data_IF_710776737519
#
_entry.id   IF_710776737519
#
_cell.length_a   1.000
_cell.length_b   1.000
_cell.length_c   1.000
_cell.angle_alpha   90.00
_cell.angle_beta   90.00
_cell.angle_gamma   90.00
#
_symmetry.space_group_name_H-M   'P 1'
#
loop_
_entity.id
_entity.type
_entity.pdbx_description
1 polymer ?
#
# COMPACT_ATOMS: atom_id res chain seq x y z
N UNK A 1 32.26 58.17 -4.61
CA UNK A 1 31.22 57.82 -4.05
C UNK A 1 31.38 56.34 -5.12
N UNK A 2 31.72 55.32 -3.99
CA UNK A 2 31.78 53.51 -4.69
C UNK A 2 30.85 52.80 -4.57
N UNK A 3 30.18 52.43 -5.78
CA UNK A 3 29.32 51.45 -6.17
C UNK A 3 29.96 49.92 -6.43
N UNK A 4 29.84 49.08 -5.03
CA UNK A 4 29.92 47.46 -5.35
C UNK A 4 29.43 47.03 -6.58
N UNK A 5 30.57 46.33 -7.39
CA UNK A 5 29.86 45.17 -8.35
C UNK A 5 29.48 44.20 -7.08
N UNK A 6 28.37 43.40 -7.27
CA UNK A 6 27.74 41.87 -6.44
C UNK A 6 27.43 40.73 -7.79
N UNK A 7 28.19 40.32 -7.24
CA UNK A 7 28.16 38.70 -8.01
C UNK A 7 26.76 37.64 -7.68
N UNK A 8 26.21 37.74 -8.85
CA UNK A 8 25.06 37.38 -9.32
C UNK A 8 24.77 35.51 -9.84
N UNK A 9 26.21 34.80 -8.26
CA UNK A 9 26.27 33.80 -8.67
C UNK A 9 25.42 32.92 -7.26
N UNK A 10 24.21 33.10 -7.08
CA UNK A 10 23.58 32.72 -5.85
C UNK A 10 22.11 32.30 -5.50
N UNK A 11 21.65 32.09 -6.75
CA UNK A 11 19.85 31.93 -6.96
C UNK A 11 19.54 30.48 -8.02
N UNK A 12 20.49 29.18 -7.51
CA UNK A 12 20.26 27.75 -7.69
C UNK A 12 20.37 27.18 -6.38
N UNK A 13 19.24 27.68 -5.42
CA UNK A 13 19.15 26.38 -4.14
C UNK A 13 17.97 26.04 -4.36
N UNK A 14 17.64 24.75 -3.96
CA UNK A 14 16.88 24.30 -3.92
C UNK A 14 15.29 24.05 -4.52
N UNK A 15 15.10 23.12 -5.45
CA UNK A 15 13.71 22.59 -5.99
C UNK A 15 13.71 21.58 -4.40
N UNK A 16 12.13 21.91 -4.29
CA UNK A 16 11.77 21.57 -3.06
C UNK A 16 11.56 19.79 -3.37
N UNK A 17 12.43 19.01 -2.09
CA UNK A 17 12.42 18.29 -2.13
C UNK A 17 10.36 17.56 -1.42
N UNK A 18 10.04 16.65 -2.41
CA UNK A 18 9.16 16.07 -1.96
C UNK A 18 8.98 15.13 -1.28
N UNK A 19 8.24 14.97 -0.62
CA UNK A 19 8.08 13.67 0.50
C UNK A 19 6.46 13.37 0.30
N UNK A 20 6.85 12.06 -0.29
CA UNK A 20 5.70 11.20 -0.49
C UNK A 20 4.62 11.22 0.68
N UNK A 21 3.99 11.95 1.08
CA UNK A 21 3.18 11.57 2.47
C UNK A 21 2.74 10.52 2.92
N UNK A 22 2.89 9.90 4.02
CA UNK A 22 2.52 9.26 5.10
C UNK A 22 0.89 9.72 4.73
N UNK A 23 0.06 8.53 3.93
CA UNK A 23 -0.91 8.18 4.44
C UNK A 23 -1.13 8.24 6.32
N UNK A 24 -1.22 9.27 7.43
CA UNK A 24 -1.25 8.51 8.22
C UNK A 24 -3.01 8.73 8.25
N UNK A 25 -3.79 8.41 7.80
CA UNK A 25 -5.51 8.41 7.90
C UNK A 25 -5.78 6.74 7.91
N UNK A 26 -6.86 6.12 8.30
CA UNK A 26 -7.34 4.98 8.77
C UNK A 26 -7.59 4.30 8.08
N UNK A 27 -7.14 4.49 6.96
CA UNK A 27 -7.66 3.51 5.47
C UNK A 27 -6.85 2.97 5.08
N UNK A 28 -6.85 1.71 5.18
CA UNK A 28 -5.66 0.98 5.26
C UNK A 28 -5.24 0.64 3.78
N UNK A 29 -5.66 1.24 2.94
CA UNK A 29 -5.46 0.88 1.17
C UNK A 29 -4.61 2.16 0.18
N UNK A 30 -4.22 2.78 1.52
CA UNK A 30 -3.28 4.06 0.84
C UNK A 30 -1.86 3.82 0.51
N UNK A 31 -1.22 2.63 1.14
CA UNK A 31 0.05 2.11 0.67
C UNK A 31 0.35 1.92 -0.20
N UNK A 32 -0.83 0.69 -0.75
CA UNK A 32 -0.72 0.20 -1.94
C UNK A 32 -0.36 1.10 -3.37
N UNK A 33 -0.66 2.36 -3.15
CA UNK A 33 -0.65 3.93 -4.61
C UNK A 33 0.50 4.45 -4.12
N UNK A 34 1.00 4.54 -2.62
CA UNK A 34 2.02 4.95 -2.21
C UNK A 34 3.19 4.09 -2.64
N UNK A 35 3.59 2.64 -2.27
CA UNK A 35 4.38 2.06 -3.03
C UNK A 35 4.57 2.03 -4.55
N UNK A 36 2.89 1.98 -5.06
CA UNK A 36 3.36 1.99 -6.76
C UNK A 36 3.67 2.90 -7.27
N UNK A 37 3.62 4.25 -6.51
CA UNK A 37 4.31 5.46 -6.86
C UNK A 37 5.68 5.48 -6.46
N UNK A 38 5.67 5.01 -5.81
CA UNK A 38 7.73 4.60 -5.25
C UNK A 38 8.40 3.88 -6.28
N UNK A 39 7.82 2.73 -6.69
CA UNK A 39 8.16 1.83 -7.83
C UNK A 39 8.29 2.90 -8.79
N UNK A 40 7.18 3.44 -9.06
CA UNK A 40 6.94 4.19 -10.65
C UNK A 40 7.93 5.18 -10.61
N UNK A 41 8.33 5.86 -9.72
CA UNK A 41 8.92 7.37 -9.19
C UNK A 41 9.98 7.23 -10.54
N UNK A 42 11.23 6.31 -10.96
CA UNK A 42 12.40 5.81 -11.96
C UNK A 42 11.71 6.38 -13.15
N UNK A 43 10.78 5.99 -13.74
CA UNK A 43 10.33 5.49 -14.97
C UNK A 43 8.95 6.92 -15.16
N UNK A 44 8.33 6.87 -14.61
CA UNK A 44 7.34 7.92 -15.04
C UNK A 44 7.53 9.46 -14.63
N UNK A 45 8.53 9.85 -13.24
CA UNK A 45 9.20 10.52 -13.08
C UNK A 45 9.89 11.18 -12.34
N UNK A 46 11.20 11.39 -13.45
CA UNK A 46 12.69 10.76 -12.74
C UNK A 46 13.20 12.09 -12.48
N UNK A 47 12.66 13.09 -12.70
CA UNK A 47 12.78 14.62 -12.39
C UNK A 47 12.63 15.07 -11.12
N UNK A 48 11.47 13.71 -10.73
CA UNK A 48 10.71 14.52 -9.16
C UNK A 48 12.01 13.62 -7.89
N UNK A 49 12.31 14.74 -7.28
CA UNK A 49 13.15 13.97 -6.53
C UNK A 49 12.41 13.45 -4.85
N UNK A 50 11.85 12.23 -4.57
CA UNK A 50 11.88 11.61 -3.39
C UNK A 50 12.49 11.78 -2.05
N UNK A 51 12.17 12.26 -1.02
CA UNK A 51 13.33 12.46 -0.26
C UNK A 51 13.27 10.97 0.59
N UNK A 52 12.01 10.53 0.85
CA UNK A 52 11.58 9.05 1.14
C UNK A 52 10.27 8.92 1.31
N UNK A 53 9.98 7.37 1.72
CA UNK A 53 8.56 7.08 1.94
C UNK A 53 8.48 6.28 3.07
N UNK A 54 6.91 6.13 3.16
CA UNK A 54 6.68 5.36 4.47
C UNK A 54 5.61 4.70 4.22
N UNK A 55 5.28 3.42 4.32
CA UNK A 55 4.50 2.24 4.07
C UNK A 55 3.78 1.50 5.34
N UNK A 56 2.94 1.58 6.03
CA UNK A 56 2.05 0.74 7.03
C UNK A 56 1.46 0.00 6.06
N UNK A 57 1.32 -1.71 6.89
CA UNK A 57 0.72 -2.61 7.01
C UNK A 57 0.10 -2.99 5.26
N UNK A 58 1.43 -2.99 5.03
CA UNK A 58 0.85 -3.36 3.53
C UNK A 58 0.61 -4.30 2.80
N UNK A 59 -0.36 -4.24 1.97
CA UNK A 59 -0.89 -5.42 0.87
C UNK A 59 -0.61 -5.77 -0.42
N UNK A 60 0.52 -6.67 0.20
CA UNK A 60 1.48 -6.71 -1.05
C UNK A 60 1.28 -7.63 -1.94
N UNK A 61 0.61 -8.77 -1.97
CA UNK A 61 -0.31 -9.49 -2.60
C UNK A 61 -1.47 -9.83 -1.89
N UNK A 62 -2.44 -9.05 -2.45
CA UNK A 62 -3.70 -8.75 -2.39
C UNK A 62 -4.68 -10.39 -2.98
N UNK A 63 -4.16 -10.34 -4.23
CA UNK A 63 -4.88 -11.16 -4.63
C UNK A 63 -4.90 -12.66 -4.44
N UNK A 64 -3.47 -12.81 -3.69
CA UNK A 64 -3.24 -14.11 -2.50
C UNK A 64 -3.60 -14.30 -1.27
N UNK A 65 -4.34 -12.82 -0.90
CA UNK A 65 -4.93 -12.48 0.27
C UNK A 65 -6.23 -12.24 0.78
N UNK A 66 -7.53 -12.76 -1.02
CA UNK A 66 -8.33 -12.63 -1.43
C UNK A 66 -8.78 -14.15 0.04
N UNK A 67 -8.52 -15.30 0.45
CA UNK A 67 -8.87 -16.07 1.01
C UNK A 67 -9.27 -16.10 2.41
N UNK A 68 -8.45 -14.67 2.49
CA UNK A 68 -8.19 -14.30 4.16
C UNK A 68 -9.12 -13.32 4.25
N UNK A 69 -9.40 -12.41 3.45
CA UNK A 69 -10.46 -11.02 3.12
C UNK A 69 -11.65 -11.82 3.44
N UNK A 70 -12.08 -12.98 2.14
CA UNK A 70 -13.21 -13.37 1.85
C UNK A 70 -14.17 -13.37 3.87
N UNK A 71 -15.35 -13.81 3.58
CA UNK A 71 -15.92 -13.41 5.35
C UNK A 71 -15.19 -13.06 6.25
N UNK A 72 -14.47 -11.89 5.89
CA UNK A 72 -14.04 -11.39 7.13
C UNK A 72 -14.75 -9.78 7.00
N UNK A 73 -14.03 -9.53 7.93
CA UNK A 73 -15.04 -7.60 8.55
C UNK A 73 -14.64 -6.96 7.15
N UNK A 74 -13.39 -7.21 6.51
CA UNK A 74 -12.69 -7.02 5.25
C UNK A 74 -13.56 -7.53 3.98
N UNK A 75 -14.11 -7.77 3.80
CA UNK A 75 -14.68 -8.80 2.07
C UNK A 75 -15.52 -7.65 1.70
N UNK A 76 -15.90 -6.08 1.86
CA UNK A 76 -16.35 -5.21 1.51
C UNK A 76 -14.98 -4.59 0.32
N UNK A 77 -13.72 -4.50 0.91
CA UNK A 77 -12.89 -4.14 -0.12
C UNK A 77 -12.37 -4.64 -0.95
N UNK A 78 -12.74 -6.07 -1.02
CA UNK A 78 -12.46 -7.40 -2.32
C UNK A 78 -13.56 -6.50 -3.18
N UNK A 79 -14.42 -6.42 -3.02
CA UNK A 79 -15.60 -6.19 -4.46
C UNK A 79 -14.88 -4.79 -4.44
N UNK A 80 -14.81 -3.84 -3.84
CA UNK A 80 -14.39 -2.36 -4.19
C UNK A 80 -12.99 -2.82 -5.14
N UNK A 81 -11.39 -3.32 -5.24
CA UNK A 81 -10.52 -3.40 -5.44
C UNK A 81 -10.61 -4.17 -6.88
N UNK A 82 -11.78 -4.84 -6.51
CA UNK A 82 -12.30 -6.00 -8.31
C UNK A 82 -12.77 -4.97 -9.39
N UNK A 83 -13.74 -4.02 -8.63
CA UNK A 83 -14.47 -2.86 -9.57
C UNK A 83 -13.02 -1.77 -9.74
N UNK A 84 -12.67 -1.74 -8.98
CA UNK A 84 -11.78 -0.06 -9.08
C UNK A 84 -10.65 -0.50 -9.95
N UNK A 85 -9.99 -1.98 -9.65
CA UNK A 85 -8.82 -2.15 -10.65
C UNK A 85 -9.29 -2.45 -12.29
N UNK A 86 -10.88 -3.35 -12.42
CA UNK A 86 -10.68 -3.51 -13.53
C UNK A 86 -11.60 -2.60 -14.33
N UNK A 87 -11.88 -0.92 -14.08
CA UNK A 87 -12.40 -0.05 -14.36
C UNK A 87 -11.37 0.60 -15.68
N UNK A 88 -9.88 0.37 -15.54
CA UNK A 88 -9.29 0.97 -16.50
C UNK A 88 -8.64 -0.22 -17.71
N UNK A 89 -9.46 -1.69 -17.45
CA UNK A 89 -9.56 -2.49 -18.70
C UNK A 89 -10.76 -3.25 -19.25
N UNK A 90 -11.51 -2.52 -20.26
CA UNK A 90 -13.05 -2.57 -20.40
C UNK A 90 -13.06 -3.91 -20.92
N UNK A 91 -12.29 -5.06 -21.21
CA UNK A 91 -12.51 -6.84 -21.19
C UNK A 91 -12.61 -7.74 -20.32
N UNK A 92 -11.57 -7.01 -19.01
CA UNK A 92 -11.63 -7.46 -18.12
C UNK A 92 -13.11 -6.55 -16.82
N UNK A 93 -13.27 -5.89 -16.92
CA UNK A 93 -14.68 -5.55 -16.34
C UNK A 93 -15.95 -6.07 -17.19
N UNK A 94 -15.88 -6.02 -18.61
CA UNK A 94 -17.11 -7.37 -18.72
C UNK A 94 -16.83 -8.44 -18.26
N UNK A 95 -15.61 -9.18 -18.45
CA UNK A 95 -15.85 -10.69 -17.92
C UNK A 95 -16.19 -10.38 -16.71
N UNK A 96 -15.47 -10.08 -15.85
CA UNK A 96 -16.31 -9.70 -14.14
C UNK A 96 -17.79 -9.35 -14.23
N UNK A 97 -18.42 -8.85 -14.92
CA UNK A 97 -19.54 -8.62 -14.53
C UNK A 97 -20.11 -9.25 -15.31
N UNK A 98 -20.05 -10.46 -16.36
CA UNK A 98 -20.41 -11.33 -16.82
C UNK A 98 -20.56 -12.81 -16.34
N UNK A 99 -20.11 -12.95 -14.97
CA UNK A 99 -19.54 -13.26 -14.29
C UNK A 99 -20.19 -14.03 -12.57
N UNK A 100 -20.99 -12.39 -12.79
CA UNK A 100 -22.16 -12.04 -11.41
C UNK A 100 -22.90 -12.83 -11.38
N UNK A 101 -23.83 -13.61 -10.40
CA UNK A 101 -25.22 -13.99 -10.68
C UNK A 101 -26.10 -12.76 -10.36
N UNK A 102 -27.23 -13.06 -11.82
CA UNK A 102 -28.17 -11.78 -11.90
C UNK A 102 -28.93 -11.42 -10.67
N UNK A 103 -29.23 -12.38 -9.22
CA UNK A 103 -29.91 -11.96 -8.51
C UNK A 103 -29.23 -10.93 -7.07
N UNK A 104 -27.81 -11.00 -6.89
CA UNK A 104 -26.93 -10.39 -6.32
C UNK A 104 -26.24 -9.58 -7.14
N UNK A 105 -26.16 -9.06 -8.41
CA UNK A 105 -25.05 -8.71 -9.11
C UNK A 105 -25.27 -6.98 -9.22
N UNK A 106 -26.49 -6.87 -8.75
CA UNK A 106 -27.24 -5.12 -8.29
C UNK A 106 -26.54 -4.62 -7.10
N UNK A 107 -26.70 -5.96 -6.35
CA UNK A 107 -25.73 -5.26 -4.80
C UNK A 107 -24.24 -5.65 -5.05
N UNK A 108 -23.59 -5.96 -5.86
CA UNK A 108 -21.89 -6.07 -6.00
C UNK A 108 -21.60 -4.78 -6.78
N UNK A 109 -22.41 -4.57 -7.75
CA UNK A 109 -21.94 -3.27 -8.41
C UNK A 109 -22.69 -1.52 -7.25
N UNK A 110 -23.31 -1.96 -6.37
CA UNK A 110 -23.75 -0.73 -5.44
C UNK A 110 -22.25 -0.15 -4.43
N UNK A 111 -21.41 -1.17 -4.68
CA UNK A 111 -20.02 -0.58 -3.42
C UNK A 111 -19.53 0.61 -4.44
N UNK A 112 -19.81 0.97 -5.65
CA UNK A 112 -19.40 2.12 -6.65
C UNK A 112 -19.51 3.22 -5.77
N UNK A 113 -20.73 3.46 -5.04
CA UNK A 113 -21.72 4.06 -4.43
C UNK A 113 -21.20 4.73 -3.16
N UNK A 114 -20.44 3.87 -2.37
CA UNK A 114 -20.13 3.30 -1.09
C UNK A 114 -18.85 4.15 -0.81
N UNK A 115 -18.52 4.89 0.38
CA UNK A 115 -16.98 4.67 0.83
C UNK A 115 -16.27 3.50 1.47
N UNK A 116 -15.60 3.44 1.98
CA UNK A 116 -14.82 2.18 2.57
C UNK A 116 -15.34 1.72 3.25
N UNK A 117 -15.85 2.66 4.90
CA UNK A 117 -16.01 1.87 6.04
C UNK A 117 -17.77 1.90 5.61
N UNK A 118 -18.48 1.79 4.84
CA UNK A 118 -19.96 1.48 4.38
C UNK A 118 -19.58 0.15 3.64
N UNK A 119 -18.74 0.05 3.23
CA UNK A 119 -18.67 -1.14 2.05
C UNK A 119 -18.12 -1.81 3.20
N UNK A 120 -17.11 -1.83 4.33
CA UNK A 120 -17.19 -3.00 5.47
C UNK A 120 -18.19 -2.96 5.99
N UNK A 121 -18.93 -2.28 6.74
CA UNK A 121 -20.22 -2.13 7.42
C UNK A 121 -21.27 -3.54 6.34
N UNK A 122 -21.18 -2.92 5.04
CA UNK A 122 -22.83 -3.53 4.46
C UNK A 122 -22.22 -5.28 3.86
N UNK A 123 -20.97 -5.33 3.72
CA UNK A 123 -20.10 -6.33 2.97
C UNK A 123 -20.01 -7.20 3.49
N UNK A 124 -19.51 -6.95 5.12
CA UNK A 124 -18.66 -7.27 6.57
C UNK A 124 -18.92 -9.00 6.44
N UNK A 125 -18.23 -9.54 7.16
CA UNK A 125 -18.46 -11.68 6.93
C UNK A 125 -19.46 -12.03 6.05
N UNK A 126 -19.61 -11.62 4.30
CA UNK A 126 -20.35 -12.29 3.49
C UNK A 126 -19.30 -13.07 2.72
N UNK A 127 -19.21 -14.50 2.46
CA UNK A 127 -18.72 -14.69 1.21
C UNK A 127 -18.64 -14.38 0.01
N UNK A 128 -17.61 -12.95 -0.52
CA UNK A 128 -17.64 -12.31 -1.62
C UNK A 128 -17.98 -13.62 -3.07
N UNK A 129 -17.34 -14.57 -2.46
CA UNK A 129 -17.07 -15.94 -4.08
C UNK A 129 -18.36 -15.65 -3.82
N UNK A 130 -19.61 -15.95 -3.52
CA UNK A 130 -21.35 -16.69 -3.87
C UNK A 130 -21.62 -15.73 -4.69
N UNK A 131 -21.10 -14.26 -4.81
CA UNK A 131 -21.76 -13.24 -6.08
C UNK A 131 -21.26 -13.50 -7.09
N UNK A 132 -20.41 -14.78 -7.55
CA UNK A 132 -19.76 -15.21 -8.51
C UNK A 132 -20.61 -16.81 -8.99
N UNK A 133 -21.17 -16.83 -10.59
CA UNK A 133 -21.34 -18.07 -11.02
C UNK A 133 -21.08 -18.77 -10.83
N UNK A 134 -19.63 -19.10 -10.95
CA UNK A 134 -18.36 -20.09 -10.64
C UNK A 134 -17.48 -20.32 -9.34
N UNK A 135 -18.17 -18.99 -8.96
CA UNK A 135 -18.05 -18.92 -7.52
C UNK A 135 -16.24 -18.15 -7.01
N UNK A 136 -14.91 -18.81 -6.47
CA UNK A 136 -13.72 -18.13 -6.90
C UNK A 136 -13.01 -18.46 -7.92
N UNK A 137 -13.45 -19.64 -8.44
CA UNK A 137 -12.60 -19.82 -9.68
C UNK A 137 -12.45 -18.56 -11.38
N UNK A 138 -13.92 -18.01 -10.94
CA UNK A 138 -14.04 -16.79 -11.84
C UNK A 138 -12.88 -15.86 -11.35
N UNK A 139 -12.46 -15.54 -10.41
CA UNK A 139 -11.69 -14.49 -10.17
C UNK A 139 -9.96 -15.24 -10.46
N UNK A 140 -9.84 -16.58 -10.62
CA UNK A 140 -8.93 -17.19 -11.38
C UNK A 140 -8.45 -17.05 -12.69
N UNK A 141 -9.68 -16.82 -13.52
CA UNK A 141 -9.44 -16.85 -14.75
C UNK A 141 -8.45 -15.64 -15.33
N UNK A 142 -7.79 -16.24 -16.49
CA UNK A 142 -6.67 -15.75 -17.02
C UNK A 142 -6.42 -14.10 -17.58
N UNK A 143 -8.00 -13.79 -17.68
CA UNK A 143 -7.88 -11.62 -17.96
C UNK A 143 -7.97 -11.13 -16.87
N UNK A 144 -8.47 -12.08 -15.61
CA UNK A 144 -8.58 -10.89 -14.55
C UNK A 144 -7.42 -11.37 -13.55
N UNK A 145 -6.41 -12.50 -13.96
CA UNK A 145 -5.27 -12.97 -13.04
C UNK A 145 -4.02 -11.54 -13.45
N UNK A 146 -4.34 -11.91 -15.00
CA UNK A 146 -3.25 -10.60 -15.60
C UNK A 146 -3.44 -9.43 -14.83
N UNK A 147 -4.97 -8.76 -14.90
CA UNK A 147 -4.87 -7.01 -14.19
C UNK A 147 -4.31 -7.21 -12.81
N UNK A 148 -4.83 -8.07 -12.24
CA UNK A 148 -4.71 -8.63 -10.37
C UNK A 148 -3.45 -8.76 -10.43
N UNK A 149 -2.50 -9.27 -11.31
CA UNK A 149 -1.15 -9.54 -10.86
C UNK A 149 -0.10 -8.04 -11.33
N UNK A 150 -0.57 -7.70 -12.29
CA UNK A 150 -0.41 -6.30 -12.57
C UNK A 150 -0.64 -4.98 -11.89
N UNK A 151 -1.48 -5.05 -11.22
CA UNK A 151 -2.35 -3.55 -10.66
C UNK A 151 -2.28 -3.78 -8.73
N UNK A 152 -1.85 -5.25 -8.31
CA UNK A 152 -2.71 -5.56 -7.29
C UNK A 152 -1.16 -5.94 -6.65
N UNK A 153 -0.43 -6.19 -7.38
CA UNK A 153 0.86 -7.20 -6.60
C UNK A 153 2.14 -6.57 -6.65
N UNK A 154 2.24 -5.83 -5.56
CA UNK A 154 3.81 -4.86 -5.30
C UNK A 154 5.00 -5.38 -5.25
N UNK A 155 6.09 -4.86 -6.04
CA UNK A 155 7.76 -5.11 -6.53
C UNK A 155 7.39 -5.40 -7.65
N UNK A 156 6.20 -4.99 -8.72
CA UNK A 156 6.05 -5.24 -10.22
C UNK A 156 6.33 -4.18 -10.66
N UNK A 157 6.43 -2.94 -10.42
CA UNK A 157 6.56 -1.66 -11.69
C UNK A 157 8.09 -1.22 -11.47
N UNK A 158 8.78 -1.66 -10.22
CA UNK A 158 10.78 -1.22 -10.30
C UNK A 158 11.15 -1.52 -8.72
N UNK A 159 11.79 -0.73 -9.02
CA UNK A 159 12.74 -0.89 -7.21
C UNK A 159 12.46 0.91 -6.83
N UNK A 160 11.89 1.10 -5.34
CA UNK A 160 12.13 2.67 -4.96
C UNK A 160 13.67 2.88 -4.84
N UNK A 161 13.75 3.85 -5.56
CA UNK A 161 15.18 4.76 -5.33
C UNK A 161 15.12 5.52 -4.27
N UNK A 162 14.46 5.50 -3.19
CA UNK A 162 14.50 6.75 -2.10
C UNK A 162 13.98 5.86 -0.74
N UNK A 163 14.72 6.13 0.54
CA UNK A 163 14.73 5.49 1.04
C UNK A 163 13.43 5.11 1.63
N UNK A 164 12.95 3.78 2.26
CA UNK A 164 11.80 3.72 2.80
C UNK A 164 11.36 3.20 4.45
N UNK A 165 10.84 3.28 5.01
CA UNK A 165 10.48 3.14 6.05
C UNK A 165 8.79 2.11 6.23
N UNK A 166 9.16 1.21 6.46
CA UNK A 166 8.41 -0.42 5.97
C UNK A 166 7.17 -0.52 7.70
N UNK A 167 6.61 -0.72 7.83
CA UNK A 167 6.37 -1.07 9.36
C UNK A 167 4.91 -2.14 8.89
N UNK A 168 4.45 -2.76 9.74
CA UNK A 168 3.77 -4.04 10.13
C UNK A 168 3.74 -5.06 11.07
N UNK A 169 2.41 -5.34 11.17
CA UNK A 169 2.28 -6.25 12.66
C UNK A 169 2.07 -7.55 12.46
N UNK A 170 3.54 -8.52 12.82
CA UNK A 170 3.65 -9.44 12.30
C UNK A 170 2.30 -10.88 12.40
N UNK A 171 1.23 -10.37 13.78
CA UNK A 171 -0.13 -10.95 13.83
C UNK A 171 -0.99 -10.41 12.89
N UNK A 172 -0.90 -9.64 11.43
CA UNK A 172 -1.77 -9.48 10.66
C UNK A 172 -2.39 -10.14 10.04
N UNK A 173 -4.01 -10.26 10.52
CA UNK A 173 -4.70 -11.34 10.19
C UNK A 173 -4.92 -11.69 8.49
N UNK A 174 -4.94 -9.87 7.79
CA UNK A 174 -5.34 -10.08 6.02
C UNK A 174 -4.57 -10.23 5.58
N UNK A 175 -3.39 -9.49 5.87
CA UNK A 175 -2.26 -9.56 4.71
C UNK A 175 -0.83 -10.07 5.63
N UNK A 176 -1.11 -11.38 4.97
CA UNK A 176 -0.04 -11.99 5.82
C UNK A 176 1.69 -11.39 5.70
N UNK A 177 2.78 -11.37 7.05
CA UNK A 177 3.38 -10.74 7.23
C UNK A 177 4.30 -11.08 6.30
N UNK A 178 4.42 -12.43 5.78
CA UNK A 178 5.59 -12.81 4.34
C UNK A 178 5.44 -12.60 3.63
N UNK A 179 4.38 -12.12 3.27
CA UNK A 179 4.20 -10.69 1.51
C UNK A 179 5.23 -9.78 1.87
N UNK A 180 4.79 -9.05 3.06
CA UNK A 180 6.25 -8.10 3.13
C UNK A 180 7.80 -8.24 3.04
N UNK A 181 7.85 -9.53 3.81
CA UNK A 181 9.03 -9.84 4.37
C UNK A 181 9.80 -10.36 2.72
N UNK A 182 9.07 -10.87 1.97
CA UNK A 182 9.36 -10.92 0.71
C UNK A 182 9.68 -9.60 -0.40
N UNK A 183 8.90 -8.86 -0.43
CA UNK A 183 9.13 -8.05 -0.87
C UNK A 183 10.54 -6.96 -0.59
N UNK A 184 10.71 -6.95 1.29
CA UNK A 184 11.42 -6.24 1.10
C UNK A 184 13.03 -7.09 0.85
N UNK A 185 13.19 -8.41 0.90
CA UNK A 185 14.03 -9.21 0.47
C UNK A 185 14.32 -8.88 -1.01
N UNK A 186 13.48 -8.77 -1.64
CA UNK A 186 13.71 -8.62 -3.47
C UNK A 186 14.37 -7.23 -3.25
N UNK A 187 13.35 -6.25 -2.26
CA UNK A 187 14.26 -5.16 -2.84
C UNK A 187 15.80 -4.84 -2.20
N UNK A 188 15.68 -5.28 -0.78
CA UNK A 188 17.04 -5.12 -0.30
C UNK A 188 17.95 -5.80 -0.94
N UNK A 189 17.88 -7.12 -1.50
CA UNK A 189 18.85 -7.56 -2.18
C UNK A 189 19.49 -7.31 -3.30
N UNK A 190 18.83 -5.72 -3.96
CA UNK A 190 19.47 -5.10 -5.17
C UNK A 190 19.93 -4.31 -4.37
N UNK A 191 19.63 -3.70 -3.52
CA UNK A 191 20.28 -2.66 -2.64
C UNK A 191 19.47 -1.20 -2.73
N UNK A 192 17.97 -1.75 -2.06
CA UNK A 192 17.17 -0.55 -1.69
C UNK A 192 17.58 -0.24 -0.77
N UNK A 193 17.36 1.01 0.25
CA UNK A 193 17.58 1.53 1.53
C UNK A 193 16.14 1.49 2.36
N UNK A 194 16.53 0.89 3.46
CA UNK A 194 15.08 0.05 4.22
C UNK A 194 15.15 0.19 5.23
N UNK A 195 14.07 0.38 6.35
CA UNK A 195 14.21 0.71 7.74
C UNK A 195 12.59 -0.46 7.79
N UNK A 196 12.64 -1.64 8.37
CA UNK A 196 12.00 -2.99 8.06
C UNK A 196 11.22 -3.08 9.65
N UNK A 197 10.50 -2.54 10.31
CA UNK A 197 9.73 -2.76 11.39
C UNK A 197 8.66 -3.50 11.68
N UNK A 198 8.92 -5.23 12.25
CA UNK A 198 7.98 -5.86 12.55
C UNK A 198 7.23 -6.24 14.01
N UNK A 199 6.38 -5.63 13.91
CA UNK A 199 5.68 -5.40 15.28
C UNK A 199 5.02 -6.68 15.93
N UNK A 200 5.33 -6.94 17.00
CA UNK A 200 5.10 -7.86 17.68
C UNK A 200 3.86 -8.16 18.61
N UNK A 201 3.34 -7.28 18.67
CA UNK A 201 2.00 -6.69 19.50
C UNK A 201 0.77 -6.20 18.30
N UNK A 202 -0.23 -6.63 18.62
CA UNK A 202 -1.38 -6.50 17.57
C UNK A 202 -1.41 -7.37 16.15
N UNK A 203 -2.91 -6.83 15.64
CA UNK A 203 -3.02 -7.39 14.21
C UNK A 203 -3.13 -6.19 13.08
N UNK A 204 -4.13 -6.32 11.98
CA UNK A 204 -3.88 -5.28 10.98
C UNK A 204 -4.63 -3.73 11.38
N UNK A 205 -5.82 -4.64 12.35
CA UNK A 205 -6.38 -2.82 12.80
C UNK A 205 -6.03 -2.35 13.81
N UNK A 206 -4.89 -2.87 14.78
CA UNK A 206 -4.08 -2.18 16.15
C UNK A 206 -2.90 -1.82 15.32
N UNK A 207 -2.30 -1.93 14.37
CA UNK A 207 -1.20 -1.39 13.60
C UNK A 207 -1.27 -0.07 13.10
N UNK A 208 -2.70 0.11 12.48
CA UNK A 208 -2.86 1.32 12.34
C UNK A 208 -2.49 2.67 12.96
N UNK A 209 -2.59 2.43 14.36
CA UNK A 209 -2.11 3.01 15.60
C UNK A 209 -0.78 2.98 16.26
N UNK A 210 -0.64 1.45 16.24
CA UNK A 210 0.53 1.45 16.80
C UNK A 210 1.65 1.70 15.61
N UNK A 211 1.28 2.06 14.51
CA UNK A 211 2.94 2.28 13.70
C UNK A 211 2.68 3.82 13.38
N UNK A 212 1.80 4.23 14.22
CA UNK A 212 1.72 6.29 13.61
C UNK A 212 3.07 7.13 14.22
N UNK A 213 3.38 6.79 15.51
CA UNK A 213 4.44 7.57 16.01
C UNK A 213 6.06 7.33 15.17
N UNK A 214 6.29 5.91 15.05
CA UNK A 214 7.34 5.31 14.61
C UNK A 214 7.24 5.88 12.58
N UNK A 215 6.15 5.96 12.23
CA UNK A 215 5.99 6.45 11.03
C UNK A 215 6.47 7.74 10.91
N UNK A 216 6.13 8.78 11.71
CA UNK A 216 6.36 10.32 12.11
C UNK A 216 7.47 10.55 12.93
N UNK A 217 8.29 9.61 13.50
CA UNK A 217 10.06 9.79 14.18
C UNK A 217 10.71 9.44 12.97
N UNK A 218 10.88 8.34 12.10
CA UNK A 218 11.04 7.98 10.69
C UNK A 218 10.99 9.44 10.08
N UNK A 219 9.87 10.00 9.56
CA UNK A 219 9.57 10.98 8.68
C UNK A 219 10.63 12.55 8.96
N UNK A 220 10.41 12.67 10.91
CA UNK A 220 10.99 13.78 10.68
C UNK A 220 12.66 13.51 10.94
N UNK A 221 13.17 12.74 10.39
CA UNK A 221 14.69 12.42 10.75
C UNK A 221 14.71 12.96 9.13
N UNK A 222 14.04 12.87 8.02
CA UNK A 222 14.41 12.95 6.28
C UNK A 222 13.92 14.54 6.86
N UNK A 223 12.75 14.99 7.14
CA UNK A 223 13.01 16.75 7.10
C UNK A 223 13.80 17.61 8.13
N UNK A 224 14.27 16.80 9.04
CA UNK A 224 15.70 17.65 9.69
C UNK A 224 16.92 17.34 8.80
N UNK A 225 16.89 16.33 7.76
CA UNK A 225 17.96 16.20 7.24
C UNK A 225 19.44 15.69 8.15
N UNK A 226 18.55 14.84 8.84
CA UNK A 226 19.11 14.10 9.60
C UNK A 226 19.17 12.17 9.88
N UNK A 227 18.28 12.01 8.52
CA UNK A 227 18.40 10.32 7.93
C UNK A 227 19.86 9.75 7.47
N UNK A 228 20.17 8.82 8.03
CA UNK A 228 21.54 8.27 7.71
C UNK A 228 21.15 6.72 7.24
N UNK A 229 21.20 6.49 6.03
CA UNK A 229 21.50 4.96 5.31
C UNK A 229 21.76 4.14 6.56
N UNK A 230 21.38 2.88 6.36
CA UNK A 230 22.35 2.03 6.87
C UNK A 230 23.48 1.39 5.97
N UNK A 231 24.51 0.96 6.45
CA UNK A 231 25.92 0.89 5.72
C UNK A 231 25.45 -0.67 5.01
N UNK A 232 24.41 -1.44 5.74
CA UNK A 232 23.90 -2.28 5.07
C UNK A 232 22.70 -2.27 4.11
N UNK A 233 22.34 -1.05 3.47
CA UNK A 233 20.87 -0.86 3.01
C UNK A 233 19.83 -1.16 3.84
N UNK A 234 19.58 -2.47 3.97
CA UNK A 234 17.89 -2.94 4.41
C UNK A 234 18.43 -3.64 6.01
N UNK A 235 17.73 -3.06 6.64
CA UNK A 235 17.15 -3.16 7.92
C UNK A 235 15.97 -3.44 8.57
N UNK A 236 16.41 -5.00 9.04
CA UNK A 236 14.64 -5.70 9.63
C UNK A 236 15.19 -6.09 10.67
N UNK A 237 13.84 -5.14 11.81
CA UNK A 237 14.16 -5.47 13.30
C UNK A 237 12.66 -5.58 13.63
N UNK A 238 12.46 -6.88 14.84
CA UNK A 238 11.29 -7.37 15.52
C UNK A 238 10.91 -5.81 16.54
N UNK A 239 9.85 -5.10 16.32
CA UNK A 239 9.46 -4.61 17.80
C UNK A 239 8.15 -5.01 18.46
N UNK A 240 8.25 -4.02 19.40
CA UNK A 240 7.30 -4.61 20.26
C UNK A 240 6.56 -2.94 20.86
N UNK A 241 5.74 -2.36 20.16
CA UNK A 241 4.98 -1.16 20.21
C UNK A 241 2.88 -1.81 20.48
N UNK A 242 2.85 -1.11 21.50
CA UNK A 242 0.99 -1.65 21.76
C UNK A 242 0.47 -0.67 22.74
N UNK A 243 0.07 0.42 21.81
CA UNK A 243 -0.82 2.33 22.13
C UNK A 243 -2.31 1.73 22.20
N UNK A 244 -2.72 0.93 21.28
CA UNK A 244 -4.28 0.83 20.97
C UNK A 244 -4.90 0.11 22.58
N UNK A 245 -5.78 0.47 23.00
CA UNK A 245 -6.95 0.82 23.62
C UNK A 245 -8.03 1.10 22.65
N UNK A 246 -8.48 -0.14 21.44
CA UNK A 246 -9.61 0.71 20.87
C UNK A 246 -10.25 -0.56 21.73
N UNK A 247 -11.39 -0.51 22.57
CA UNK A 247 -12.55 -1.18 22.89
C UNK A 247 -13.31 -1.68 22.01
N UNK A 248 -13.52 -2.72 21.40
CA UNK A 248 -14.29 -3.54 20.31
C UNK A 248 -15.47 -2.95 20.70
#
# INVERSE_FOLDING_TARGET
MTSKAQDHQGYIKTCPQLVLPVAVQPHQFYEFATEAAAELQVQYAPHLRLAGTVLGGLLDDLPASFDLINESPLAGIMIAALLGVTTQYPEAAAYLRSRLRPETASEFLNVTDMNSLDAVAHFGMRDIYAFFIGGKADLQAPILRKVLNIEMKLGYHGVPAMPLFIYKAIGDQYCPIQFTDSLVDKFGGVGADITYERNKAGGHVAEIENGKQRALDWLWTIFKETYVPSDSGCIIRDVEVRVSSLST
#
